data_IF_808036865692
#
_entry.id   IF_808036865692
#
_cell.length_a   1.000
_cell.length_b   1.000
_cell.length_c   1.000
_cell.angle_alpha   90.00
_cell.angle_beta   90.00
_cell.angle_gamma   90.00
#
_symmetry.space_group_name_H-M   'P 1'
#
loop_
_entity.id
_entity.type
_entity.pdbx_description
1 polymer ?
#
# COMPACT_ATOMS: atom_id res chain seq x y z
N UNK A 1 -42.75 -55.90 0.21
CA UNK A 1 -40.79 -56.35 0.20
C UNK A 1 -40.63 -54.73 0.08
N UNK A 2 -40.22 -53.72 1.05
CA UNK A 2 -39.61 -52.54 0.64
C UNK A 2 -38.49 -52.05 0.45
N UNK A 3 -38.18 -51.88 -0.50
CA UNK A 3 -37.17 -51.37 -1.59
C UNK A 3 -36.21 -49.71 -0.37
N UNK A 4 -35.63 -50.63 0.55
CA UNK A 4 -34.69 -49.34 1.31
C UNK A 4 -33.80 -48.61 -0.03
N UNK A 5 -33.40 -47.64 -0.41
CA UNK A 5 -32.98 -46.55 -1.07
C UNK A 5 -31.69 -46.11 -0.19
N UNK A 6 -30.70 -46.68 -0.64
CA UNK A 6 -29.17 -46.64 0.32
C UNK A 6 -29.31 -45.45 0.45
N UNK A 7 -29.28 -44.68 -0.51
CA UNK A 7 -28.31 -43.27 -0.29
C UNK A 7 -29.12 -42.51 0.89
N UNK A 8 -30.91 -42.66 1.14
CA UNK A 8 -31.36 -42.01 2.26
C UNK A 8 -31.11 -41.81 3.54
N UNK A 9 -30.61 -42.75 3.73
CA UNK A 9 -30.44 -42.78 5.36
C UNK A 9 -29.08 -42.15 5.71
N UNK A 10 -27.88 -42.52 4.56
CA UNK A 10 -26.72 -41.77 4.80
C UNK A 10 -26.43 -40.27 4.31
N UNK A 11 -27.88 -39.31 3.09
CA UNK A 11 -27.98 -38.37 3.88
C UNK A 11 -28.90 -37.89 4.55
N UNK A 12 -29.60 -38.46 5.42
CA UNK A 12 -30.24 -37.80 5.78
C UNK A 12 -29.56 -37.33 7.04
N UNK A 13 -28.68 -38.87 7.53
CA UNK A 13 -27.34 -38.32 8.65
C UNK A 13 -26.57 -37.64 8.40
N UNK A 14 -26.41 -37.36 7.61
CA UNK A 14 -25.31 -36.70 7.00
C UNK A 14 -26.18 -34.84 7.53
N UNK A 15 -27.13 -34.98 6.66
CA UNK A 15 -27.57 -33.51 7.04
C UNK A 15 -28.07 -33.10 8.56
N UNK A 16 -28.06 -34.19 9.27
CA UNK A 16 -28.65 -34.16 11.01
C UNK A 16 -27.37 -33.85 11.35
N UNK A 17 -26.10 -34.65 11.09
CA UNK A 17 -24.89 -34.02 11.69
C UNK A 17 -24.48 -32.86 11.30
N UNK A 18 -24.88 -31.90 9.77
CA UNK A 18 -24.30 -30.75 9.30
C UNK A 18 -25.53 -29.94 9.97
N UNK A 19 -26.80 -30.00 10.26
CA UNK A 19 -27.60 -29.12 10.80
C UNK A 19 -27.54 -29.03 12.58
N UNK A 20 -27.05 -29.62 13.14
CA UNK A 20 -26.43 -29.86 14.51
C UNK A 20 -25.30 -29.09 14.88
N UNK A 21 -24.21 -29.53 13.99
CA UNK A 21 -22.85 -28.56 13.69
C UNK A 21 -23.02 -27.16 13.71
N UNK A 22 -24.20 -26.75 12.73
CA UNK A 22 -24.26 -25.40 11.97
C UNK A 22 -24.67 -25.02 13.33
N UNK A 23 -25.53 -25.26 13.90
CA UNK A 23 -26.24 -24.60 15.28
C UNK A 23 -25.05 -24.71 16.13
N UNK A 24 -24.29 -25.64 16.49
CA UNK A 24 -22.94 -25.61 17.44
C UNK A 24 -22.18 -24.63 17.14
N UNK A 25 -21.75 -24.29 15.96
CA UNK A 25 -21.05 -23.49 15.42
C UNK A 25 -21.32 -21.99 16.05
N UNK A 26 -22.58 -21.85 15.25
CA UNK A 26 -23.32 -20.42 15.89
C UNK A 26 -23.38 -20.13 16.97
N UNK A 27 -23.24 -21.17 17.62
CA UNK A 27 -23.64 -20.97 19.61
C UNK A 27 -22.38 -20.56 20.30
N UNK A 28 -21.32 -21.18 19.29
CA UNK A 28 -19.78 -21.41 20.31
C UNK A 28 -18.88 -19.85 19.76
N UNK A 29 -19.51 -19.39 19.03
CA UNK A 29 -18.36 -18.24 18.31
C UNK A 29 -17.35 -18.43 17.50
N UNK A 30 -17.16 -19.75 17.65
CA UNK A 30 -16.08 -20.33 16.69
C UNK A 30 -15.44 -19.44 15.07
N UNK A 31 -14.66 -19.62 14.87
CA UNK A 31 -14.52 -19.27 13.38
C UNK A 31 -14.97 -20.11 12.82
N UNK A 32 -16.22 -19.75 11.85
CA UNK A 32 -16.83 -20.92 10.69
C UNK A 32 -15.50 -21.01 9.98
N UNK A 33 -14.60 -20.75 9.40
CA UNK A 33 -13.43 -20.69 8.56
C UNK A 33 -13.04 -21.89 8.69
N UNK A 34 -12.13 -22.13 10.12
CA UNK A 34 -11.24 -23.20 9.91
C UNK A 34 -12.16 -24.58 10.17
N UNK A 35 -13.40 -24.29 10.84
CA UNK A 35 -13.99 -25.77 11.19
C UNK A 35 -14.41 -26.09 10.36
N UNK A 36 -15.06 -25.45 9.14
CA UNK A 36 -15.84 -25.62 7.79
C UNK A 36 -14.23 -26.23 6.97
N UNK A 37 -13.24 -26.20 6.77
CA UNK A 37 -12.20 -26.45 6.20
C UNK A 37 -11.53 -28.60 6.94
N UNK A 38 -11.74 -28.34 7.77
CA UNK A 38 -11.13 -29.28 8.33
C UNK A 38 -12.02 -31.30 8.92
N UNK A 39 -13.67 -30.76 9.01
CA UNK A 39 -14.86 -31.73 8.06
C UNK A 39 -15.11 -32.63 7.55
N UNK A 40 -14.79 -31.65 6.34
CA UNK A 40 -15.56 -32.62 5.10
C UNK A 40 -14.66 -34.01 4.91
N UNK A 41 -13.23 -34.27 5.13
CA UNK A 41 -12.27 -36.02 5.01
C UNK A 41 -13.23 -36.76 5.88
N UNK A 42 -14.01 -36.14 7.21
CA UNK A 42 -15.24 -37.39 7.90
C UNK A 42 -16.30 -37.93 7.45
N UNK A 43 -16.78 -36.83 6.47
CA UNK A 43 -17.93 -36.99 5.54
C UNK A 43 -17.11 -38.24 4.35
N UNK A 44 -16.55 -38.02 3.51
CA UNK A 44 -15.77 -39.08 2.97
C UNK A 44 -15.75 -40.34 3.31
N UNK A 45 -14.48 -40.74 4.43
CA UNK A 45 -14.49 -41.23 5.64
C UNK A 45 -15.84 -42.38 5.41
N UNK A 46 -17.03 -41.54 6.18
CA UNK A 46 -18.48 -42.04 6.52
C UNK A 46 -19.10 -42.54 5.35
N UNK A 47 -18.76 -42.17 4.17
CA UNK A 47 -19.50 -42.80 3.09
C UNK A 47 -18.78 -43.91 2.42
N UNK A 48 -17.42 -43.45 2.72
CA UNK A 48 -16.75 -44.67 1.96
C UNK A 48 -17.16 -45.54 3.05
N UNK A 49 -17.30 -46.24 3.73
CA UNK A 49 -17.20 -46.94 5.10
C UNK A 49 -18.74 -47.60 4.49
N UNK A 50 -19.66 -47.19 4.68
CA UNK A 50 -20.94 -47.39 4.42
C UNK A 50 -21.07 -47.87 2.64
N UNK A 51 -20.54 -47.57 1.83
CA UNK A 51 -20.35 -47.84 0.80
C UNK A 51 -19.60 -49.63 0.52
N UNK A 52 -18.44 -50.35 1.58
CA UNK A 52 -17.59 -51.23 1.95
C UNK A 52 -18.60 -51.94 2.62
N UNK A 53 -19.58 -51.38 3.51
CA UNK A 53 -20.38 -52.60 4.51
C UNK A 53 -21.61 -53.05 3.68
N UNK A 54 -22.38 -52.06 2.85
CA UNK A 54 -22.91 -52.82 1.84
C UNK A 54 -22.71 -53.41 0.99
N UNK A 55 -21.45 -53.50 0.47
CA UNK A 55 -20.70 -54.55 -0.75
C UNK A 55 -20.50 -55.77 0.16
N UNK A 56 -20.19 -55.77 1.21
CA UNK A 56 -19.95 -56.84 1.69
C UNK A 56 -21.04 -57.82 2.55
N UNK A 57 -22.43 -57.20 2.96
CA UNK A 57 -23.33 -57.40 3.23
C UNK A 57 -23.95 -58.07 1.97
N UNK A 58 -24.47 -57.59 1.02
CA UNK A 58 -24.91 -57.84 -0.09
C UNK A 58 -24.68 -59.32 -1.00
N UNK A 59 -23.97 -60.36 0.07
CA UNK A 59 -23.55 -61.66 -0.61
C UNK A 59 -24.44 -62.85 -1.50
N UNK A 60 -25.37 -62.04 -1.24
CA UNK A 60 -26.90 -63.18 -1.39
C UNK A 60 -27.83 -62.63 -2.79
N UNK A 61 -27.19 -63.59 -3.54
CA UNK A 61 -28.32 -63.85 -5.02
C UNK A 61 -28.39 -62.68 -5.33
N UNK A 62 -27.78 -62.50 -6.82
CA UNK A 62 -28.06 -61.36 -8.14
C UNK A 62 -28.78 -59.88 -7.49
N UNK A 63 -27.56 -59.16 -6.63
CA UNK A 63 -28.04 -57.51 -7.04
C UNK A 63 -28.05 -57.44 -8.30
N UNK A 64 -29.65 -56.65 -8.71
CA UNK A 64 -29.07 -56.09 -10.00
C UNK A 64 -28.34 -54.57 -9.59
N UNK A 65 -27.16 -54.19 -9.29
CA UNK A 65 -26.29 -53.67 -9.63
C UNK A 65 -27.22 -52.23 -10.52
N UNK A 66 -28.54 -51.83 -9.75
CA UNK A 66 -28.43 -50.44 -10.13
C UNK A 66 -27.55 -49.80 -9.18
N UNK A 67 -26.83 -49.40 -9.70
CA UNK A 67 -25.32 -48.27 -9.14
C UNK A 67 -26.50 -47.17 -9.72
N UNK A 68 -26.99 -45.93 -9.23
CA UNK A 68 -27.24 -44.91 -9.96
C UNK A 68 -25.37 -44.49 -10.11
N UNK A 69 -25.55 -44.49 -11.26
CA UNK A 69 -24.75 -43.68 -11.95
C UNK A 69 -24.17 -42.26 -11.58
N UNK A 70 -25.14 -42.04 -11.51
CA UNK A 70 -25.24 -40.39 -11.07
C UNK A 70 -24.55 -40.67 -9.15
N UNK A 71 -24.32 -41.57 -8.18
CA UNK A 71 -23.53 -41.73 -7.21
C UNK A 71 -22.07 -42.13 -7.80
N UNK A 72 -21.76 -42.37 -8.54
CA UNK A 72 -20.32 -43.03 -8.63
C UNK A 72 -19.75 -41.71 -9.36
N UNK A 73 -20.51 -40.93 -10.20
CA UNK A 73 -20.04 -39.38 -10.49
C UNK A 73 -20.09 -38.41 -8.95
N UNK A 74 -21.24 -38.35 -8.14
CA UNK A 74 -20.81 -37.83 -7.18
C UNK A 74 -19.18 -38.08 -6.40
N UNK A 75 -19.35 -39.55 -5.71
CA UNK A 75 -17.74 -39.92 -5.70
C UNK A 75 -16.92 -39.27 -5.79
N UNK A 76 -16.81 -39.57 -7.41
CA UNK A 76 -15.69 -39.16 -8.10
C UNK A 76 -15.54 -37.92 -8.18
N UNK A 77 -16.16 -36.99 -8.23
CA UNK A 77 -16.42 -35.50 -8.24
C UNK A 77 -15.83 -34.65 -6.86
N UNK A 78 -16.34 -35.52 -5.78
CA UNK A 78 -15.98 -34.82 -4.28
C UNK A 78 -14.50 -35.73 -4.26
N UNK A 79 -14.02 -36.80 -4.33
CA UNK A 79 -13.06 -37.25 -4.92
C UNK A 79 -11.70 -36.38 -5.52
N UNK A 80 -12.26 -36.28 -6.06
CA UNK A 80 -11.35 -34.85 -7.08
C UNK A 80 -11.62 -33.60 -6.75
N UNK A 81 -12.18 -33.28 -6.11
CA UNK A 81 -12.47 -31.44 -5.06
C UNK A 81 -11.50 -32.00 -3.99
N UNK A 82 -11.72 -32.66 -3.21
CA UNK A 82 -10.74 -33.29 -2.05
C UNK A 82 -9.40 -33.59 -2.07
N UNK A 83 -8.79 -34.47 -3.19
CA UNK A 83 -7.41 -33.88 -3.88
C UNK A 83 -7.08 -32.93 -4.21
N UNK A 84 -8.08 -32.01 -4.99
CA UNK A 84 -7.56 -31.29 -5.56
C UNK A 84 -7.26 -30.15 -4.21
N UNK A 85 -8.23 -30.06 -3.17
CA UNK A 85 -8.10 -29.14 -1.76
C UNK A 85 -6.58 -29.13 -1.46
N UNK A 86 -6.37 -30.64 -1.23
CA UNK A 86 -5.04 -31.81 -0.53
C UNK A 86 -3.69 -31.09 -1.17
N UNK A 87 -4.20 -31.36 -2.16
CA UNK A 87 -3.27 -30.22 -3.51
C UNK A 87 -2.89 -29.08 -3.07
N UNK A 88 -3.82 -27.91 -3.03
CA UNK A 88 -3.68 -26.34 -3.08
C UNK A 88 -3.46 -26.41 -1.67
N UNK A 89 -3.58 -27.28 -0.73
CA UNK A 89 -3.29 -27.11 0.67
C UNK A 89 -1.56 -26.93 1.00
N UNK A 90 -0.95 -28.68 0.81
CA UNK A 90 -0.15 -28.46 0.56
C UNK A 90 1.01 -27.79 -0.47
N UNK A 91 0.24 -26.85 -1.39
CA UNK A 91 1.29 -25.93 -2.14
C UNK A 91 1.02 -24.58 -1.26
N UNK A 92 0.77 -24.06 -0.16
CA UNK A 92 0.51 -23.08 0.30
C UNK A 92 -0.85 -22.10 0.01
N UNK A 93 -1.23 -22.28 -0.69
CA UNK A 93 -2.46 -21.53 -1.72
C UNK A 93 -3.50 -20.95 -0.47
N UNK A 94 -3.51 -21.69 0.20
CA UNK A 94 -4.48 -21.15 1.67
C UNK A 94 -4.05 -19.79 1.94
N UNK A 95 -2.47 -19.93 2.65
CA UNK A 95 -1.96 -18.88 3.10
C UNK A 95 -2.30 -17.73 2.20
N UNK A 96 -1.69 -17.43 0.73
CA UNK A 96 -1.77 -17.12 -0.02
C UNK A 96 -3.70 -15.95 -0.40
N UNK A 97 -4.80 -16.57 -0.03
CA UNK A 97 -6.05 -16.76 -0.79
C UNK A 97 -6.31 -16.51 1.07
N UNK A 98 -5.67 -16.51 2.55
CA UNK A 98 -6.08 -16.00 3.30
C UNK A 98 -5.45 -14.46 3.64
N UNK A 99 -4.09 -14.31 3.29
CA UNK A 99 -3.77 -12.73 3.30
C UNK A 99 -4.36 -11.92 2.44
N UNK A 100 -5.01 -12.24 1.03
CA UNK A 100 -5.60 -11.62 0.43
C UNK A 100 -7.32 -11.16 0.65
N UNK A 101 -7.36 -12.26 1.71
CA UNK A 101 -8.70 -11.96 2.61
C UNK A 101 -8.96 -10.77 3.53
N UNK A 102 -7.58 -11.23 4.59
CA UNK A 102 -7.08 -10.52 5.69
C UNK A 102 -6.32 -8.96 5.76
N UNK A 103 -6.34 -8.70 4.11
CA UNK A 103 -5.42 -7.18 4.25
C UNK A 103 -6.45 -6.48 3.76
N UNK A 104 -6.32 -5.35 4.55
CA UNK A 104 -7.36 -4.12 4.71
C UNK A 104 -6.30 -2.95 4.31
N UNK A 105 -6.80 -1.91 3.63
CA UNK A 105 -6.35 -0.70 2.91
C UNK A 105 -6.19 0.36 4.65
N UNK A 106 -4.99 0.72 5.28
CA UNK A 106 -4.83 1.23 5.80
C UNK A 106 -3.66 2.56 6.59
N UNK A 107 -4.14 4.06 6.60
CA UNK A 107 -3.54 4.98 6.64
C UNK A 107 -3.14 4.85 7.83
N UNK A 108 -1.80 5.01 7.70
CA UNK A 108 -0.89 4.44 9.12
C UNK A 108 0.30 5.92 9.06
N UNK A 109 0.35 6.39 10.58
CA UNK A 109 1.23 7.52 10.62
C UNK A 109 2.74 6.74 10.59
N UNK A 110 3.43 8.34 9.63
CA UNK A 110 4.89 8.10 10.05
C UNK A 110 5.61 8.39 11.15
N UNK A 111 6.94 7.21 11.00
CA UNK A 111 7.74 7.33 12.47
C UNK A 111 8.19 8.67 12.35
N UNK A 112 7.75 9.64 13.25
CA UNK A 112 8.87 10.73 13.10
C UNK A 112 10.00 11.05 13.05
N UNK A 113 10.98 11.55 12.02
CA UNK A 113 12.22 12.61 12.02
C UNK A 113 12.48 13.51 12.66
N UNK A 114 13.02 13.68 13.40
CA UNK A 114 13.22 14.83 14.34
C UNK A 114 15.36 14.75 14.18
N UNK A 115 15.80 15.98 13.57
CA UNK A 115 17.32 15.78 13.80
C UNK A 115 17.11 17.54 13.89
N UNK A 116 18.18 17.66 15.28
CA UNK A 116 18.77 18.75 15.35
C UNK A 116 20.11 19.26 14.42
N UNK A 117 20.40 20.08 13.82
CA UNK A 117 21.38 20.77 12.82
C UNK A 117 22.29 21.27 13.77
N UNK A 118 23.57 20.76 13.55
CA UNK A 118 24.62 21.16 14.45
C UNK A 118 24.98 22.57 13.23
N UNK A 119 25.51 23.56 14.24
CA UNK A 119 25.68 24.59 13.74
C UNK A 119 27.03 24.72 12.86
N UNK A 120 27.96 23.62 11.86
CA UNK A 120 28.51 23.29 11.11
C UNK A 120 27.32 22.89 9.66
N UNK A 121 26.00 22.30 9.61
CA UNK A 121 25.57 22.18 8.78
C UNK A 121 25.02 23.25 8.18
N UNK A 122 25.01 23.92 6.89
CA UNK A 122 24.83 24.70 6.58
C UNK A 122 23.73 24.53 4.75
N UNK A 123 23.55 23.43 4.61
CA UNK A 123 23.10 22.87 3.47
C UNK A 123 21.80 21.46 3.75
N UNK A 124 20.99 21.23 3.35
CA UNK A 124 19.81 20.51 3.06
C UNK A 124 19.98 19.59 2.02
N UNK A 125 20.55 18.05 1.36
CA UNK A 125 20.11 17.73 0.41
C UNK A 125 18.55 16.75 0.65
N UNK A 126 17.92 16.67 -0.26
CA UNK A 126 16.75 15.69 -0.17
C UNK A 126 16.47 15.32 -1.05
N UNK A 127 16.69 14.01 -1.50
CA UNK A 127 16.39 13.03 -2.67
C UNK A 127 14.90 12.34 -2.49
N UNK A 128 13.96 12.79 -3.42
CA UNK A 128 12.35 12.70 -3.22
C UNK A 128 12.50 11.01 -3.56
N UNK A 129 11.15 10.29 -3.65
CA UNK A 129 10.59 9.34 -3.80
C UNK A 129 9.75 9.54 -4.92
N UNK A 130 9.08 8.97 -5.65
CA UNK A 130 7.55 8.78 -6.45
C UNK A 130 6.76 9.68 -5.87
N UNK A 131 6.62 10.00 -4.87
CA UNK A 131 5.51 10.03 -3.84
C UNK A 131 5.32 11.63 -3.96
N UNK A 132 3.83 11.87 -3.40
CA UNK A 132 3.45 13.47 -3.14
C UNK A 132 4.75 14.37 -1.93
N UNK A 133 5.20 15.30 -2.10
CA UNK A 133 6.04 15.83 -1.05
C UNK A 133 5.83 17.16 -0.91
N UNK A 134 5.42 17.51 0.04
CA UNK A 134 5.70 18.57 1.11
C UNK A 134 6.91 19.48 1.78
N UNK A 135 7.30 20.34 1.84
CA UNK A 135 8.50 21.00 2.27
C UNK A 135 7.85 22.46 2.21
N UNK A 136 8.10 22.62 3.82
CA UNK A 136 7.79 23.77 4.63
C UNK A 136 9.52 24.54 5.55
N UNK A 137 9.41 25.75 5.29
CA UNK A 137 10.52 26.16 6.66
C UNK A 137 9.83 26.33 8.06
N UNK A 138 10.80 26.46 8.69
CA UNK A 138 10.30 26.47 10.37
C UNK A 138 11.67 27.26 10.93
N UNK A 139 11.30 28.29 12.32
CA UNK A 139 12.33 28.50 12.96
C UNK A 139 12.97 28.12 14.07
N UNK A 140 12.37 26.89 13.97
CA UNK A 140 13.49 25.67 14.49
C UNK A 140 14.62 25.20 13.80
N UNK A 141 15.89 25.08 14.83
CA UNK A 141 16.97 25.04 14.31
C UNK A 141 17.20 22.82 13.71
N UNK A 142 16.13 22.83 14.00
CA UNK A 142 15.59 20.64 13.26
C UNK A 142 15.22 20.81 12.11
N UNK A 143 15.67 19.47 11.27
CA UNK A 143 14.75 18.92 10.12
C UNK A 143 13.82 18.38 10.83
N UNK A 144 12.58 18.24 10.69
CA UNK A 144 12.02 17.34 10.81
C UNK A 144 10.97 16.66 9.38
N UNK A 145 10.49 15.35 9.85
CA UNK A 145 9.70 14.77 8.56
C UNK A 145 8.55 14.20 9.30
N UNK A 146 7.48 14.02 8.75
CA UNK A 146 6.11 13.51 9.79
C UNK A 146 5.21 13.53 8.46
N UNK A 147 4.19 12.66 8.70
CA UNK A 147 3.38 12.21 7.97
C UNK A 147 2.21 10.84 7.66
N UNK A 148 2.21 10.37 6.71
CA UNK A 148 1.10 9.15 7.21
C UNK A 148 1.65 8.42 5.44
N UNK A 149 1.82 7.30 5.86
CA UNK A 149 2.01 6.35 4.20
C UNK A 149 0.25 5.58 4.02
N UNK A 150 -0.25 5.07 3.24
CA UNK A 150 -0.86 4.15 3.00
C UNK A 150 -0.63 3.25 2.36
N UNK A 151 -1.27 1.84 3.00
CA UNK A 151 -0.99 0.53 2.40
C UNK A 151 -1.85 -0.68 2.57
N UNK A 152 -2.42 -1.65 2.03
CA UNK A 152 -2.65 -2.81 2.24
C UNK A 152 -2.02 -3.70 3.38
N UNK A 153 -2.26 -3.55 4.66
CA UNK A 153 -1.54 -4.41 5.36
C UNK A 153 -2.56 -5.10 6.59
N UNK A 154 -2.06 -6.39 7.34
CA UNK A 154 -3.01 -7.00 8.20
C UNK A 154 -3.05 -6.09 9.06
N UNK A 155 -4.71 -6.15 9.55
CA UNK A 155 -5.03 -5.84 10.70
C UNK A 155 -3.69 -5.41 12.54
N UNK A 156 -3.32 -4.65 12.22
CA UNK A 156 -2.33 -4.47 13.30
C UNK A 156 -0.73 -4.82 13.20
N UNK A 157 -0.23 -5.02 11.90
CA UNK A 157 0.90 -4.92 11.69
C UNK A 157 1.38 -3.62 10.70
N UNK A 158 2.56 -3.29 11.10
CA UNK A 158 2.60 -1.98 9.92
C UNK A 158 4.33 -2.46 8.96
N UNK A 159 4.33 -1.30 8.03
CA UNK A 159 4.82 -1.85 6.70
C UNK A 159 6.13 -0.93 7.13
N UNK A 160 5.94 -0.10 7.90
CA UNK A 160 7.14 0.98 8.52
C UNK A 160 6.91 0.93 10.16
N UNK A 161 8.14 0.72 10.67
CA UNK A 161 8.37 0.77 12.05
C UNK A 161 9.44 1.59 12.42
N UNK A 162 10.60 1.92 11.82
CA UNK A 162 11.39 3.01 12.18
C UNK A 162 11.33 4.04 11.03
N UNK A 163 12.44 5.10 11.13
CA UNK A 163 12.69 6.34 10.51
C UNK A 163 13.59 5.73 9.14
N UNK A 164 14.19 4.59 9.36
CA UNK A 164 15.20 3.72 8.42
C UNK A 164 14.38 3.03 7.40
N UNK A 165 13.34 2.92 7.78
CA UNK A 165 12.73 1.81 6.77
C UNK A 165 12.26 2.58 5.34
N UNK A 166 11.84 3.84 5.70
CA UNK A 166 11.52 4.86 4.55
C UNK A 166 12.45 6.56 4.57
N UNK A 167 13.49 6.64 5.14
CA UNK A 167 14.24 7.59 4.73
C UNK A 167 16.13 7.44 5.11
N UNK A 168 16.94 7.38 4.35
CA UNK A 168 17.96 7.47 4.81
C UNK A 168 18.69 8.79 5.31
N UNK A 169 18.99 8.50 6.34
CA UNK A 169 20.47 10.15 6.57
C UNK A 169 21.28 9.87 7.08
N UNK A 170 21.99 10.59 5.79
CA UNK A 170 23.78 11.17 5.89
C UNK A 170 24.47 12.31 5.81
N UNK A 171 25.02 12.26 7.20
CA UNK A 171 25.55 13.45 7.42
C UNK A 171 27.16 13.67 6.78
N UNK A 172 27.52 14.42 5.88
CA UNK A 172 28.86 14.41 5.53
C UNK A 172 29.13 15.96 5.42
N UNK A 173 30.48 16.08 6.04
CA UNK A 173 31.24 17.40 6.54
C UNK A 173 29.68 18.53 6.90
N UNK A 174 29.71 19.41 5.75
CA UNK A 174 28.72 20.72 6.40
C UNK A 174 27.35 20.69 5.62
N UNK A 175 27.10 19.00 5.19
CA UNK A 175 25.89 19.05 4.67
C UNK A 175 25.21 17.57 5.10
N UNK A 176 23.86 17.50 5.28
CA UNK A 176 22.85 16.20 5.64
C UNK A 176 21.93 15.83 4.22
N UNK A 177 21.94 14.94 4.20
CA UNK A 177 21.71 13.75 2.98
C UNK A 177 20.60 13.06 3.44
N UNK A 178 19.43 13.55 3.02
CA UNK A 178 18.21 12.76 3.32
C UNK A 178 17.36 12.28 1.88
N UNK A 179 17.46 10.79 2.45
CA UNK A 179 17.21 10.25 0.61
C UNK A 179 15.82 9.26 0.87
N UNK A 180 14.38 9.56 0.40
CA UNK A 180 13.36 9.17 0.59
C UNK A 180 13.42 7.46 -0.30
N UNK A 181 12.95 6.69 0.63
CA UNK A 181 12.57 4.92 -0.07
C UNK A 181 11.78 4.97 -0.41
N UNK A 182 11.39 4.27 -1.34
CA UNK A 182 10.16 3.46 -1.84
C UNK A 182 9.86 2.92 -1.06
N UNK A 183 8.58 2.18 -0.65
CA UNK A 183 8.24 1.43 0.23
C UNK A 183 8.00 0.35 -0.38
N UNK A 184 8.02 -0.69 0.52
CA UNK A 184 8.49 -2.27 -0.36
C UNK A 184 6.73 -2.38 -0.68
N UNK A 185 7.03 -3.16 -1.64
CA UNK A 185 5.83 -3.66 -2.93
C UNK A 185 5.41 -5.08 -2.61
N UNK A 186 4.11 -5.71 -2.54
CA UNK A 186 4.31 -7.00 -2.79
C UNK A 186 3.72 -7.27 -3.59
N UNK A 187 4.13 -8.13 -4.69
CA UNK A 187 3.61 -8.49 -5.87
C UNK A 187 2.79 -9.60 -5.44
N UNK A 188 1.57 -8.94 -5.14
CA UNK A 188 0.16 -10.18 -5.46
C UNK A 188 -0.13 -10.68 -6.96
N UNK A 189 -0.27 -11.53 -7.40
CA UNK A 189 -0.85 -11.80 -8.68
C UNK A 189 -1.98 -11.41 -8.82
N UNK A 190 -2.91 -11.36 -7.71
CA UNK A 190 -4.74 -10.59 -7.71
C UNK A 190 -5.05 -9.60 -6.97
N UNK A 191 -3.26 -8.74 -6.50
CA UNK A 191 -3.85 -7.04 -6.13
C UNK A 191 -2.70 -6.88 -6.24
N UNK A 192 -2.05 -5.38 -6.97
CA UNK A 192 -1.80 -4.65 -7.45
C UNK A 192 -1.82 -3.29 -6.63
N UNK A 193 -1.30 -3.43 -4.99
CA UNK A 193 -1.54 -2.28 -4.30
C UNK A 193 0.23 -1.85 -3.95
N UNK A 194 0.25 -0.31 -4.00
CA UNK A 194 0.83 0.38 -4.25
C UNK A 194 1.26 1.34 -2.42
N UNK A 195 2.19 1.25 -2.02
CA UNK A 195 2.39 1.89 -0.52
C UNK A 195 2.48 3.64 -1.10
N UNK A 196 1.60 4.28 -0.47
CA UNK A 196 2.04 5.72 -0.53
C UNK A 196 2.36 6.16 -0.07
N UNK A 197 3.50 7.37 -0.10
CA UNK A 197 3.77 8.36 1.24
C UNK A 197 3.16 9.26 0.94
N UNK A 198 2.46 9.89 2.09
CA UNK A 198 2.00 11.55 2.07
C UNK A 198 3.03 12.15 3.25
N UNK A 199 4.37 12.93 3.07
CA UNK A 199 5.00 13.64 4.29
C UNK A 199 5.34 14.48 3.77
N UNK A 200 5.35 15.71 4.93
CA UNK A 200 5.70 16.75 5.20
C UNK A 200 7.32 17.22 6.17
N UNK A 201 8.40 17.88 5.13
CA UNK A 201 9.72 18.35 5.53
C UNK A 201 9.29 19.37 6.08
N UNK A 202 9.83 19.67 7.31
CA UNK A 202 10.31 21.16 7.62
C UNK A 202 11.77 21.00 7.79
N UNK A 203 11.75 22.49 7.33
CA UNK A 203 13.28 22.84 7.20
C UNK A 203 13.90 24.17 7.55
N UNK A 204 15.00 24.08 8.76
CA UNK A 204 15.14 25.49 9.08
C UNK A 204 15.42 26.64 7.77
N UNK A 205 14.64 27.78 8.00
CA UNK A 205 14.22 28.67 7.42
C UNK A 205 15.83 29.61 6.59
N UNK A 206 17.24 28.87 7.92
CA UNK A 206 18.65 29.71 7.53
C UNK A 206 19.52 29.10 6.80
N UNK A 207 19.06 27.25 6.41
CA UNK A 207 19.67 26.60 5.58
C UNK A 207 19.26 26.47 4.05
N UNK A 208 20.75 25.48 3.50
CA UNK A 208 20.42 25.93 1.99
C UNK A 208 19.94 24.55 1.33
N UNK A 209 18.58 24.69 0.70
CA UNK A 209 17.98 23.31 0.49
C UNK A 209 17.90 22.70 -1.16
N UNK A 210 18.18 21.51 -1.25
CA UNK A 210 18.71 21.30 -2.54
C UNK A 210 17.58 20.38 -2.66
N UNK A 211 16.63 20.26 -3.52
CA UNK A 211 15.96 18.77 -3.65
C UNK A 211 16.17 18.16 -5.12
N UNK A 212 15.92 16.97 -5.06
CA UNK A 212 15.62 16.16 -5.85
C UNK A 212 14.54 15.19 -6.50
N UNK A 213 13.38 15.93 -7.23
CA UNK A 213 12.25 15.66 -7.00
C UNK A 213 12.28 14.37 -8.20
N UNK A 214 11.32 13.10 -7.65
CA UNK A 214 10.85 12.25 -8.92
C UNK A 214 9.38 12.15 -9.18
N UNK A 215 8.47 13.39 -8.05
CA UNK A 215 6.73 12.93 -8.61
C UNK A 215 6.76 14.89 -8.46
N UNK A 216 5.23 14.83 -7.90
CA UNK A 216 4.68 16.41 -7.45
C UNK A 216 5.07 16.81 -6.14
N UNK A 217 5.47 18.04 -6.22
CA UNK A 217 6.52 18.51 -4.91
C UNK A 217 5.46 20.03 -4.54
N UNK A 218 5.14 20.09 -3.53
CA UNK A 218 4.34 22.01 -2.50
C UNK A 218 5.52 22.11 -1.52
N UNK A 219 5.66 23.16 -1.92
CA UNK A 219 6.61 24.19 -1.41
C UNK A 219 5.89 25.36 -1.14
N UNK A 220 6.41 25.18 0.43
CA UNK A 220 5.83 26.16 1.04
C UNK A 220 7.29 27.11 1.82
N UNK A 221 7.87 28.28 1.41
CA UNK A 221 9.00 28.78 2.49
C UNK A 221 8.46 29.81 3.07
N UNK A 222 7.68 29.94 3.72
CA UNK A 222 7.44 30.68 4.86
C UNK A 222 8.51 31.36 5.60
N UNK A 223 8.82 32.29 5.63
CA UNK A 223 9.70 33.57 5.82
C UNK A 223 11.70 32.90 5.52
N UNK A 224 11.55 32.47 4.39
CA UNK A 224 12.92 31.61 4.14
C UNK A 224 14.25 32.56 4.13
N UNK A 225 15.28 32.40 5.01
CA UNK A 225 16.34 32.83 4.49
C UNK A 225 17.78 32.74 4.26
N UNK A 226 17.85 31.38 3.20
CA UNK A 226 18.27 30.82 2.57
C UNK A 226 18.07 30.68 0.83
N UNK A 227 18.95 29.95 0.21
CA UNK A 227 18.98 29.84 -1.69
C UNK A 227 18.05 27.90 -1.48
N UNK A 228 17.08 27.94 -2.36
CA UNK A 228 16.73 26.85 -2.49
C UNK A 228 17.04 26.28 -4.32
N UNK A 229 16.98 25.27 -4.20
CA UNK A 229 17.52 24.33 -5.54
C UNK A 229 16.59 23.33 -5.50
N UNK A 230 15.65 23.29 -6.84
CA UNK A 230 14.83 21.90 -7.34
C UNK A 230 14.84 21.73 -8.31
N UNK A 231 15.43 20.15 -8.54
CA UNK A 231 15.57 19.67 -10.12
C UNK A 231 14.87 18.15 -10.04
N UNK A 232 14.20 17.97 -11.37
CA UNK A 232 14.01 16.78 -11.79
C UNK A 232 12.32 16.51 -11.16
N UNK A 233 11.54 17.42 -10.87
CA UNK A 233 9.92 17.12 -10.51
C UNK A 233 9.36 17.02 -11.38
N UNK A 234 7.99 16.42 -11.11
CA UNK A 234 7.57 16.63 -11.89
C UNK A 234 6.55 17.60 -12.29
N UNK A 235 5.74 18.22 -10.67
CA UNK A 235 4.81 19.25 -10.93
C UNK A 235 5.49 19.69 -9.38
N UNK A 236 6.19 21.07 -9.52
CA UNK A 236 6.31 21.93 -8.31
C UNK A 236 4.89 23.28 -8.09
N UNK A 237 4.42 23.24 -7.17
CA UNK A 237 3.12 24.08 -6.51
C UNK A 237 4.42 24.73 -5.59
N UNK A 238 4.56 26.39 -5.80
CA UNK A 238 5.45 27.04 -5.05
C UNK A 238 4.38 28.35 -4.53
N UNK A 239 4.05 27.99 -2.77
CA UNK A 239 2.89 28.91 -2.19
C UNK A 239 4.04 29.85 -1.69
N UNK A 240 3.79 31.63 -2.35
CA UNK A 240 4.41 31.83 -1.39
C UNK A 240 3.78 33.14 -0.69
N UNK A 241 3.91 33.78 0.36
CA UNK A 241 3.47 34.77 1.47
C UNK A 241 3.27 36.44 0.77
N UNK A 242 2.43 36.70 0.10
CA UNK A 242 2.15 38.45 -0.24
C UNK A 242 3.70 39.27 0.72
N UNK A 243 4.53 39.25 1.87
CA UNK A 243 5.23 39.69 2.06
C UNK A 243 6.68 38.89 2.30
N UNK A 244 6.51 38.05 1.06
CA UNK A 244 8.25 37.22 1.03
C UNK A 244 9.02 38.14 0.15
N UNK A 245 10.28 37.84 0.22
CA UNK A 245 11.28 38.46 -0.28
C UNK A 245 12.03 37.68 -0.95
N UNK A 246 11.61 36.97 -2.38
CA UNK A 246 12.42 36.23 -3.40
C UNK A 246 11.95 36.27 -4.76
N UNK A 247 12.96 35.82 -5.20
CA UNK A 247 13.39 35.67 -6.84
C UNK A 247 13.18 33.91 -7.44
N UNK A 248 12.46 33.85 -7.95
CA UNK A 248 12.13 32.33 -8.15
C UNK A 248 12.67 32.47 -9.74
N UNK A 249 13.87 31.07 -10.37
CA UNK A 249 14.15 31.30 -11.55
C UNK A 249 13.54 30.25 -12.10
N UNK A 250 13.02 29.93 -13.01
CA UNK A 250 12.56 28.76 -13.88
C UNK A 250 13.25 28.20 -14.78
N UNK A 251 13.97 27.18 -15.36
CA UNK A 251 14.60 26.90 -16.11
C UNK A 251 14.46 25.54 -16.98
N UNK A 252 14.58 25.29 -18.03
CA UNK A 252 13.62 23.92 -18.88
C UNK A 252 12.67 23.48 -18.08
N UNK A 253 11.32 24.50 -18.39
CA UNK A 253 9.95 24.12 -17.65
C UNK A 253 9.00 23.62 -18.83
N UNK A 254 7.91 22.81 -18.94
CA UNK A 254 7.43 22.57 -20.22
C UNK A 254 6.16 23.99 -20.06
N UNK A 255 5.43 23.68 -19.16
CA UNK A 255 4.64 24.85 -18.42
C UNK A 255 4.63 25.83 -17.48
N UNK A 256 4.68 26.96 -17.53
CA UNK A 256 4.87 28.09 -16.45
C UNK A 256 2.90 28.43 -16.54
N UNK A 257 2.99 28.02 -15.24
CA UNK A 257 1.13 28.86 -14.70
C UNK A 257 1.41 29.75 -13.31
N UNK A 258 0.69 30.86 -13.77
CA UNK A 258 1.14 32.16 -12.63
C UNK A 258 -0.62 32.55 -12.77
N UNK A 259 -1.58 32.65 -11.27
CA UNK A 259 -2.14 33.47 -11.58
C UNK A 259 -2.24 34.84 -11.49
N UNK A 260 -1.00 35.61 -11.10
CA UNK A 260 -0.37 36.60 -10.38
C UNK A 260 0.76 37.55 -10.93
N UNK A 261 1.47 36.95 -11.85
CA UNK A 261 2.77 37.41 -12.60
C UNK A 261 2.88 37.02 -14.09
N UNK A 262 3.61 37.94 -14.56
CA UNK A 262 3.94 37.55 -16.02
C UNK A 262 5.76 36.99 -15.77
N UNK A 263 5.54 35.86 -16.69
CA UNK A 263 6.94 35.60 -16.72
C UNK A 263 7.60 36.17 -18.24
N UNK A 264 9.01 36.36 -17.78
CA UNK A 264 9.90 36.88 -19.11
C UNK A 264 10.00 35.51 -19.67
N UNK A 265 9.71 35.08 -20.59
CA UNK A 265 9.43 34.03 -21.65
C UNK A 265 10.87 34.46 -22.53
N UNK A 266 11.43 33.22 -22.99
CA UNK A 266 12.52 33.61 -24.19
C UNK A 266 12.20 32.74 -25.16
N UNK A 267 10.96 32.15 -25.18
CA UNK A 267 9.49 31.71 -26.44
C UNK A 267 10.46 30.15 -27.40
N UNK A 268 10.84 29.34 -26.36
CA UNK A 268 11.32 28.16 -27.28
C UNK A 268 10.39 27.00 -26.34
N UNK A 269 10.38 25.91 -26.47
CA UNK A 269 9.77 24.73 -26.31
C UNK A 269 9.39 24.27 -25.02
N UNK A 270 10.76 24.52 -24.52
CA UNK A 270 11.12 24.61 -22.80
C UNK A 270 11.15 25.90 -22.32
N UNK A 271 10.40 26.53 -21.22
CA UNK A 271 10.43 28.42 -21.10
C UNK A 271 11.46 27.85 -20.00
N UNK A 272 12.10 29.54 -19.86
CA UNK A 272 12.53 29.73 -19.13
C UNK A 272 12.03 31.07 -18.63
N UNK A 273 11.73 31.37 -17.26
CA UNK A 273 11.07 32.31 -16.61
C UNK A 273 11.55 33.18 -15.20
N UNK A 274 10.97 34.13 -14.87
CA UNK A 274 12.12 34.56 -13.48
C UNK A 274 10.67 35.25 -13.59
N UNK A 275 10.16 35.48 -11.84
CA UNK A 275 9.73 35.79 -10.89
C UNK A 275 9.90 36.20 -9.77
N UNK A 276 9.44 37.74 -9.31
CA UNK A 276 10.40 38.42 -7.76
C UNK A 276 9.15 38.70 -7.30
N UNK A 277 9.12 38.75 -6.11
CA UNK A 277 8.69 39.10 -4.95
C UNK A 277 9.37 39.82 -3.87
N UNK A 278 9.27 41.25 -3.58
CA UNK A 278 9.95 41.82 -2.71
C UNK A 278 10.71 42.39 -3.53
N UNK A 279 12.37 42.40 -2.82
CA UNK A 279 13.50 42.31 -2.94
C UNK A 279 14.65 41.77 -3.74
N UNK A 280 13.63 40.44 -3.49
CA UNK A 280 14.69 39.25 -4.36
C UNK A 280 15.74 38.84 -3.67
N UNK A 281 16.18 39.04 -2.23
CA UNK A 281 17.24 38.57 -1.60
C UNK A 281 17.49 37.86 -1.50
N UNK A 282 16.44 36.25 -1.78
CA UNK A 282 16.75 35.53 -1.83
C UNK A 282 16.51 34.44 -3.13
N UNK A 283 16.87 32.97 -3.25
CA UNK A 283 16.50 32.97 -4.64
C UNK A 283 16.16 31.41 -4.56
N UNK A 284 14.81 30.70 -5.38
CA UNK A 284 14.60 29.39 -5.76
C UNK A 284 14.69 29.26 -7.10
N UNK A 285 15.63 28.66 -6.96
CA UNK A 285 15.62 27.85 -8.63
C UNK A 285 15.58 26.63 -8.90
N UNK A 286 14.19 26.57 -9.83
CA UNK A 286 13.55 25.61 -9.79
C UNK A 286 14.08 25.11 -11.47
N UNK A 287 14.44 23.79 -11.59
CA UNK A 287 15.42 23.24 -12.83
C UNK A 287 15.16 21.96 -12.87
N UNK A 288 14.36 22.20 -14.98
CA UNK A 288 13.99 20.48 -15.55
C UNK A 288 12.59 20.03 -14.54
N UNK A 289 12.18 20.86 -14.86
CA UNK A 289 10.53 20.58 -13.91
C UNK A 289 9.27 20.45 -15.17
N UNK A 290 8.57 19.31 -15.12
CA UNK A 290 7.47 19.69 -16.40
C UNK A 290 6.12 21.05 -16.16
N UNK A 291 5.49 20.99 -14.56
CA UNK A 291 4.62 21.91 -14.49
C UNK A 291 5.52 22.70 -13.25
N UNK A 292 5.38 24.21 -13.46
CA UNK A 292 5.69 25.02 -12.44
C UNK A 292 4.01 25.64 -12.35
N UNK A 293 3.55 25.88 -11.07
CA UNK A 293 2.61 26.90 -10.70
C UNK A 293 2.78 27.40 -9.40
N UNK A 294 3.07 28.58 -9.43
CA UNK A 294 3.24 30.16 -8.50
C UNK A 294 2.03 31.00 -8.14
N UNK A 295 1.51 30.57 -6.85
CA UNK A 295 0.43 30.80 -5.93
C UNK A 295 0.61 31.95 -4.83
N UNK A 296 0.09 32.85 -4.60
CA UNK A 296 0.37 33.80 -3.42
C UNK A 296 -0.82 33.52 -2.56
N UNK A 297 -0.45 33.36 -1.29
CA UNK A 297 -1.57 32.82 0.11
C UNK A 297 -2.23 34.05 0.09
N UNK A 298 -3.37 33.91 0.11
CA UNK A 298 -4.05 35.38 1.12
C UNK A 298 -4.41 35.33 2.41
N UNK A 299 -3.01 35.93 3.51
CA UNK A 299 -3.39 36.04 4.71
C UNK A 299 -4.75 36.74 5.08
#
# INVERSE_FOLDING_TARGET
>A
MRTWRVGTVSMGISLLFLGIFLLLSEFLALSLSNILMSWWPIILVVLGVEILLYLFFSRSEKPLLKYDFLSIIFVGLLGMVGIGFAIMSSVGLNDLVSDAISQEEQTIELPELSQVLKSDIHRVVVDTADYPFQVETTPSSEVSMFGTYRASVQKGQSLVKSVEDYVSVHQKGDTLFLQVKKLPTDFSPFNYDYAEIDATLLVPENVKLEIVGHSNLTLKPRAQKSNWHIENASNVELMLGKNSDVTVHAKNVDELVNDHGQWESDGVSEQNGMFKIGSGTHSIDIVNVFHVDVSLLNE
#
